data_IF_186216345617
#
_entry.id   IF_186216345617
#
_cell.length_a   1.000
_cell.length_b   1.000
_cell.length_c   1.000
_cell.angle_alpha   90.00
_cell.angle_beta   90.00
_cell.angle_gamma   90.00
#
_symmetry.space_group_name_H-M   'P 1'
#
loop_
_entity.id
_entity.type
_entity.pdbx_description
1 polymer ?
#
# COMPACT_ATOMS: atom_id res chain seq x y z
N UNK A 1 14.82 -27.61 -8.25
CA UNK A 1 15.11 -26.63 -7.00
C UNK A 1 16.49 -26.64 -7.01
N UNK A 2 17.00 -25.10 -7.68
CA UNK A 2 18.37 -24.65 -7.59
C UNK A 2 18.78 -24.17 -6.43
N UNK A 3 20.02 -24.67 -5.84
CA UNK A 3 20.55 -24.64 -4.46
C UNK A 3 20.38 -22.88 -3.84
N UNK A 4 20.40 -23.43 -2.67
CA UNK A 4 20.42 -22.24 -1.98
C UNK A 4 20.98 -20.65 -2.56
N UNK A 5 21.75 -21.13 -3.05
CA UNK A 5 23.28 -19.73 -3.86
C UNK A 5 22.53 -19.32 -4.63
N UNK A 6 21.65 -19.82 -5.36
CA UNK A 6 20.62 -18.85 -6.78
C UNK A 6 19.31 -18.38 -5.97
N UNK A 7 18.28 -18.70 -4.92
CA UNK A 7 17.74 -17.90 -4.67
C UNK A 7 17.68 -16.61 -4.47
N UNK A 8 18.91 -16.09 -3.86
CA UNK A 8 19.33 -14.04 -3.40
C UNK A 8 19.16 -13.65 -4.85
N UNK A 9 20.23 -14.50 -5.62
CA UNK A 9 20.17 -13.48 -7.18
C UNK A 9 19.01 -13.98 -8.06
N UNK A 10 17.90 -14.39 -7.90
CA UNK A 10 16.83 -14.35 -8.52
C UNK A 10 15.92 -13.68 -7.65
N UNK A 11 16.22 -13.35 -6.73
CA UNK A 11 14.89 -12.52 -5.89
C UNK A 11 15.55 -10.94 -6.12
N UNK A 12 16.75 -10.78 -6.18
CA UNK A 12 17.01 -9.70 -6.41
C UNK A 12 16.88 -9.53 -7.93
N UNK A 13 16.84 -10.44 -9.12
CA UNK A 13 16.52 -9.84 -10.39
C UNK A 13 15.34 -10.23 -10.59
N UNK A 14 14.10 -10.10 -9.96
CA UNK A 14 12.69 -10.25 -9.75
C UNK A 14 12.44 -9.14 -9.18
N UNK A 15 13.46 -7.84 -8.06
CA UNK A 15 13.03 -6.97 -7.25
C UNK A 15 13.49 -5.93 -8.49
N UNK A 16 13.90 -5.77 -9.52
CA UNK A 16 14.18 -4.71 -10.15
C UNK A 16 13.83 -4.99 -11.72
N UNK A 17 14.00 -3.67 -12.24
CA UNK A 17 13.86 -3.47 -14.11
C UNK A 17 14.82 -4.44 -14.61
N UNK A 18 14.71 -4.87 -15.64
CA UNK A 18 15.82 -5.59 -16.42
C UNK A 18 17.24 -4.26 -16.74
N UNK A 19 16.60 -3.52 -17.18
CA UNK A 19 17.45 -2.12 -17.14
C UNK A 19 18.25 -1.77 -15.80
N UNK A 20 17.62 -1.60 -15.11
CA UNK A 20 18.38 -1.51 -14.13
C UNK A 20 19.04 -2.56 -13.44
N UNK A 21 18.98 -3.88 -13.46
CA UNK A 21 19.53 -4.76 -12.93
C UNK A 21 21.04 -5.35 -13.68
N UNK A 22 20.97 -4.73 -15.63
CA UNK A 22 21.66 -4.79 -16.51
C UNK A 22 23.35 -3.40 -15.61
N UNK A 23 22.60 -2.67 -16.31
CA UNK A 23 23.28 -1.16 -15.74
C UNK A 23 23.66 -1.30 -14.48
N UNK A 24 23.46 -2.33 -13.12
CA UNK A 24 24.24 -2.17 -12.15
C UNK A 24 25.15 -3.22 -12.15
N UNK A 25 24.65 -4.71 -12.79
CA UNK A 25 25.72 -5.39 -12.87
C UNK A 25 27.31 -4.84 -14.08
N UNK A 26 26.45 -4.20 -15.05
CA UNK A 26 27.94 -3.64 -16.09
C UNK A 26 28.65 -2.29 -15.25
N UNK A 27 27.83 -1.58 -13.91
CA UNK A 27 29.15 -1.07 -13.40
C UNK A 27 29.86 -1.62 -12.29
N UNK A 28 29.38 -2.73 -11.69
CA UNK A 28 29.58 -3.59 -10.55
C UNK A 28 29.89 -5.15 -10.81
N UNK A 29 30.46 -5.48 -11.17
CA UNK A 29 30.77 -6.97 -12.33
C UNK A 29 30.97 -7.58 -10.78
N UNK A 30 32.03 -6.89 -9.85
CA UNK A 30 32.38 -7.96 -8.93
C UNK A 30 31.67 -8.40 -7.45
N UNK A 31 30.09 -8.00 -7.76
CA UNK A 31 28.90 -8.41 -7.07
C UNK A 31 28.94 -9.70 -6.21
N UNK A 32 29.00 -10.05 -5.13
CA UNK A 32 28.64 -11.27 -4.53
C UNK A 32 27.45 -11.71 -4.25
N UNK A 33 26.64 -12.24 -4.78
CA UNK A 33 25.26 -12.57 -4.60
C UNK A 33 25.45 -13.90 -3.36
N UNK A 34 26.37 -14.73 -3.19
CA UNK A 34 26.22 -15.83 -2.42
C UNK A 34 27.12 -15.37 -1.23
N UNK A 35 27.21 -14.24 -0.48
CA UNK A 35 28.08 -13.55 0.56
C UNK A 35 26.21 -12.87 1.05
N UNK A 36 25.14 -13.11 0.76
CA UNK A 36 23.65 -12.28 0.93
C UNK A 36 23.12 -13.53 1.96
N UNK A 37 22.76 -13.01 3.27
CA UNK A 37 22.00 -14.00 4.10
C UNK A 37 20.49 -13.65 3.65
N UNK A 38 20.06 -12.15 4.17
CA UNK A 38 18.80 -11.95 3.95
C UNK A 38 18.43 -11.03 3.48
N UNK A 39 19.14 -10.15 3.20
CA UNK A 39 18.71 -9.01 2.59
C UNK A 39 19.47 -8.46 1.36
N UNK A 40 18.94 -7.75 0.57
CA UNK A 40 19.89 -6.81 -0.63
C UNK A 40 20.89 -5.86 -0.23
N UNK A 41 20.68 -5.33 1.08
CA UNK A 41 21.61 -3.97 1.56
C UNK A 41 22.88 -4.26 1.50
N UNK A 42 23.65 -5.61 1.60
CA UNK A 42 25.00 -6.18 1.53
C UNK A 42 25.29 -5.92 -0.21
N UNK A 43 24.69 -6.30 -1.21
CA UNK A 43 25.23 -5.75 -2.44
C UNK A 43 25.23 -4.55 -2.58
N UNK A 44 24.64 -3.35 -1.77
CA UNK A 44 24.92 -2.09 -2.21
C UNK A 44 26.03 -1.65 -1.29
N UNK A 45 26.69 -2.17 -0.36
CA UNK A 45 27.69 -2.68 0.57
C UNK A 45 28.93 -2.78 -0.09
N UNK A 46 28.67 -4.14 -0.81
CA UNK A 46 29.76 -3.73 -1.71
C UNK A 46 29.80 -2.83 -2.71
N UNK A 47 29.23 -2.44 -3.33
CA UNK A 47 29.35 -1.44 -4.38
C UNK A 47 29.52 0.11 -4.25
N UNK A 48 29.51 0.00 -2.28
CA UNK A 48 29.84 1.68 -1.74
C UNK A 48 28.89 2.45 -2.02
N UNK A 49 27.41 2.13 -2.27
CA UNK A 49 26.32 3.08 -2.44
C UNK A 49 25.61 3.41 -1.86
N UNK A 50 24.09 4.23 -1.44
CA UNK A 50 23.42 3.94 -1.01
C UNK A 50 22.43 3.13 -1.01
N UNK A 51 21.99 2.26 -0.16
CA UNK A 51 20.70 1.50 -0.71
C UNK A 51 19.42 1.90 -1.45
N UNK A 52 19.41 0.98 -2.47
CA UNK A 52 18.40 1.16 -3.10
C UNK A 52 17.45 0.54 -3.55
N UNK A 53 15.71 0.60 -2.72
CA UNK A 53 14.48 -0.15 -2.45
C UNK A 53 14.09 -0.53 -3.75
N UNK A 54 13.52 -1.53 -4.03
CA UNK A 54 13.06 -2.68 -5.00
C UNK A 54 12.08 -1.35 -5.50
N UNK A 55 11.22 -0.61 -5.41
CA UNK A 55 10.08 -0.14 -5.74
C UNK A 55 10.69 1.18 -6.86
N UNK A 56 12.26 1.18 -6.47
CA UNK A 56 12.70 2.20 -7.14
C UNK A 56 14.39 1.94 -7.97
N UNK A 57 14.00 0.43 -8.55
CA UNK A 57 14.97 0.05 -9.23
C UNK A 57 14.34 -0.34 -10.69
N UNK A 58 14.10 1.17 -11.19
CA UNK A 58 13.23 1.03 -12.54
C UNK A 58 14.46 1.09 -13.64
N UNK A 59 15.04 1.71 -13.53
CA UNK A 59 16.22 2.56 -13.91
C UNK A 59 17.70 2.70 -13.73
N UNK A 60 18.74 2.72 -14.85
CA UNK A 60 20.13 2.56 -14.07
C UNK A 60 20.10 4.49 -14.14
N UNK A 61 19.52 5.15 -14.08
CA UNK A 61 19.77 6.85 -13.46
C UNK A 61 20.16 7.04 -11.52
N UNK A 62 19.15 6.00 -11.08
CA UNK A 62 18.94 5.81 -9.65
C UNK A 62 20.19 5.79 -9.80
N UNK A 63 20.97 4.54 -10.08
CA UNK A 63 22.47 4.02 -9.33
C UNK A 63 23.48 5.41 -9.16
N UNK A 64 23.23 6.20 -10.06
CA UNK A 64 24.40 7.53 -10.12
C UNK A 64 23.50 8.38 -8.88
N UNK A 65 22.48 8.45 -8.51
CA UNK A 65 21.49 9.34 -7.24
C UNK A 65 22.00 8.72 -6.29
N UNK A 66 22.17 7.31 -6.34
CA UNK A 66 22.65 6.27 -4.80
C UNK A 66 24.07 6.90 -5.02
N UNK A 67 24.76 6.48 -5.82
CA UNK A 67 26.56 6.90 -5.32
C UNK A 67 26.54 8.62 -4.53
N UNK A 68 25.62 9.38 -5.32
CA UNK A 68 25.73 10.91 -4.27
C UNK A 68 25.29 10.78 -3.35
N UNK A 69 24.52 10.26 -2.92
CA UNK A 69 23.54 10.12 -1.48
C UNK A 69 22.59 11.03 -1.65
N UNK A 70 21.61 10.96 -3.22
CA UNK A 70 20.87 12.05 -3.12
C UNK A 70 19.70 11.42 -3.65
N UNK A 71 19.37 10.06 -3.58
CA UNK A 71 18.17 9.03 -3.67
C UNK A 71 16.89 10.57 -3.29
N UNK A 72 15.83 10.17 -4.20
CA UNK A 72 14.65 11.05 -3.51
C UNK A 72 13.68 10.35 -2.38
N UNK A 73 13.55 11.00 -1.36
CA UNK A 73 12.41 10.72 -0.61
C UNK A 73 11.34 9.78 -1.01
N UNK A 74 10.68 8.59 -0.04
CA UNK A 74 10.02 7.68 -0.84
C UNK A 74 9.09 7.57 0.12
N UNK A 75 7.47 7.77 -0.44
CA UNK A 75 6.95 7.17 0.76
C UNK A 75 6.94 5.79 1.86
N UNK A 76 7.40 5.84 3.05
CA UNK A 76 7.41 4.61 3.82
C UNK A 76 5.95 4.31 4.61
N UNK A 77 5.80 3.02 4.96
CA UNK A 77 5.08 2.60 5.76
C UNK A 77 4.45 3.32 7.30
N UNK A 78 5.40 4.06 7.37
CA UNK A 78 5.53 4.79 8.61
C UNK A 78 4.46 6.21 8.10
N UNK A 79 4.35 6.66 6.52
CA UNK A 79 3.80 8.07 5.96
C UNK A 79 2.47 7.60 6.18
N UNK A 80 1.94 6.50 5.91
CA UNK A 80 0.54 6.06 5.43
C UNK A 80 0.05 6.21 7.45
N UNK A 81 -1.17 7.52 6.73
CA UNK A 81 -2.15 7.85 7.80
C UNK A 81 -3.63 7.54 8.18
N UNK A 82 -4.20 7.11 6.94
CA UNK A 82 -5.26 6.10 6.93
C UNK A 82 -5.75 5.03 5.84
N UNK A 83 -6.49 4.83 5.95
CA UNK A 83 -7.25 3.69 4.96
C UNK A 83 -8.43 4.37 4.09
N UNK A 84 -8.22 4.19 3.32
CA UNK A 84 -9.59 4.39 2.02
C UNK A 84 -9.54 3.12 1.84
N UNK A 85 -10.88 3.40 1.02
CA UNK A 85 -11.73 2.33 0.04
C UNK A 85 -11.63 0.91 1.23
N UNK A 86 -12.88 1.04 2.50
CA UNK A 86 -12.92 -0.39 2.85
C UNK A 86 -14.48 -0.87 3.30
N UNK A 87 -14.61 -1.57 3.45
CA UNK A 87 -16.32 -2.04 3.19
C UNK A 87 -16.61 -2.84 4.80
N UNK A 88 -17.63 -2.51 5.50
CA UNK A 88 -18.12 -2.89 6.72
C UNK A 88 -19.27 -3.91 7.10
N UNK A 89 -19.56 -4.42 7.94
CA UNK A 89 -20.60 -5.16 7.72
C UNK A 89 -22.19 -4.43 7.44
N UNK A 90 -22.29 -2.68 7.54
CA UNK A 90 -23.23 -2.56 6.55
C UNK A 90 -23.54 -3.11 5.27
N UNK A 91 -22.82 -3.27 4.47
CA UNK A 91 -22.67 -4.19 2.93
C UNK A 91 -21.83 -5.24 3.13
N UNK A 92 -20.95 -5.87 2.24
CA UNK A 92 -20.31 -7.21 2.89
C UNK A 92 -19.09 -7.01 3.58
N UNK A 93 -18.86 -6.31 3.68
CA UNK A 93 -17.78 -6.39 5.32
C UNK A 93 -18.22 -7.13 6.35
N UNK A 94 -16.88 -7.71 6.91
CA UNK A 94 -17.25 -8.47 8.24
C UNK A 94 -17.09 -8.15 10.01
N UNK A 95 -17.05 -6.54 9.65
CA UNK A 95 -16.56 -6.11 10.99
C UNK A 95 -17.67 -5.18 11.13
N UNK A 96 -18.14 -4.51 12.40
CA UNK A 96 -18.69 -2.99 12.01
C UNK A 96 -17.45 -2.30 12.57
N UNK A 97 -17.76 -1.03 11.70
CA UNK A 97 -17.20 0.36 11.43
C UNK A 97 -15.94 0.87 13.04
N UNK A 98 -16.96 0.65 14.10
CA UNK A 98 -16.40 0.43 14.90
C UNK A 98 -15.01 -0.16 15.75
N UNK A 99 -15.28 -1.78 15.03
CA UNK A 99 -14.12 -2.51 15.03
C UNK A 99 -13.20 -2.27 14.33
N UNK A 100 -13.32 -1.30 13.17
CA UNK A 100 -12.60 -1.44 12.07
C UNK A 100 -11.84 -0.08 12.56
N UNK A 101 -12.51 1.12 12.86
CA UNK A 101 -11.55 2.17 12.86
C UNK A 101 -11.15 1.55 14.52
N UNK A 102 -11.18 1.16 15.55
CA UNK A 102 -10.28 0.85 17.15
C UNK A 102 -9.16 0.09 16.06
N UNK A 103 -9.07 -0.66 15.13
CA UNK A 103 -8.18 -1.72 14.85
C UNK A 103 -7.19 -0.92 13.30
N UNK A 104 -7.94 0.10 12.84
CA UNK A 104 -6.78 1.61 12.16
C UNK A 104 -5.69 2.21 13.18
N UNK A 105 -6.71 2.79 14.02
CA UNK A 105 -5.81 3.49 15.49
C UNK A 105 -5.09 2.62 16.56
N UNK A 106 -5.61 1.67 16.76
CA UNK A 106 -4.40 0.51 17.49
C UNK A 106 -3.01 0.46 16.37
N UNK A 107 -3.21 0.38 14.99
CA UNK A 107 -1.80 0.49 14.34
C UNK A 107 -1.34 1.63 13.78
N UNK A 108 -1.77 3.23 14.75
CA UNK A 108 -1.44 4.06 14.95
C UNK A 108 -1.46 5.15 13.33
N UNK A 109 -2.72 4.86 13.33
CA UNK A 109 -3.34 5.34 11.99
C UNK A 109 -4.08 6.87 12.61
N UNK A 110 -4.36 8.11 11.51
CA UNK A 110 -5.31 8.96 12.02
C UNK A 110 -6.44 8.77 11.69
N UNK A 111 -7.04 8.19 10.55
CA UNK A 111 -8.25 8.08 9.99
C UNK A 111 -8.75 6.74 9.11
N UNK A 112 -9.80 6.42 8.86
CA UNK A 112 -10.47 5.63 7.94
C UNK A 112 -11.84 6.48 7.20
N UNK A 113 -11.31 5.44 6.18
CA UNK A 113 -12.79 6.05 5.34
C UNK A 113 -13.52 4.93 5.06
N UNK A 114 -14.59 4.77 5.05
CA UNK A 114 -15.94 4.02 4.68
C UNK A 114 -16.78 4.08 3.46
N UNK A 115 -16.65 3.21 2.73
CA UNK A 115 -16.64 3.15 1.15
C UNK A 115 -17.77 1.79 0.82
N UNK A 116 -19.03 1.27 2.33
CA UNK A 116 -19.87 0.40 1.60
C UNK A 116 -20.02 0.61 0.58
N UNK A 117 -21.20 -0.57 -0.73
CA UNK A 117 -21.47 -0.47 -1.51
C UNK A 117 -22.95 0.36 -1.31
N UNK A 118 -23.41 1.07 -2.67
CA UNK A 118 -24.01 1.77 -3.15
C UNK A 118 -25.18 0.27 -3.45
N UNK A 119 -26.52 0.87 -3.58
CA UNK A 119 -27.64 -0.11 -3.70
C UNK A 119 -27.90 -0.90 -5.15
N UNK A 120 -26.93 -0.35 -6.11
CA UNK A 120 -26.78 -1.59 -7.19
C UNK A 120 -26.36 -2.78 -7.11
N UNK A 121 -25.36 -2.79 -5.99
CA UNK A 121 -24.81 -4.20 -5.78
C UNK A 121 -25.19 -4.74 -4.90
N UNK A 122 -26.07 -5.71 -5.22
CA UNK A 122 -26.66 -6.52 -4.85
C UNK A 122 -26.51 -7.64 -4.21
N UNK A 123 -25.38 -7.79 -4.48
CA UNK A 123 -24.14 -9.74 -4.28
C UNK A 123 -23.89 -9.10 -3.25
N UNK A 124 -23.22 -7.91 -2.69
CA UNK A 124 -22.39 -7.11 -1.91
C UNK A 124 -23.49 -6.65 -0.80
N UNK A 125 -24.69 -6.71 -0.58
CA UNK A 125 -25.91 -5.40 -0.21
C UNK A 125 -25.74 -4.43 0.61
N UNK A 126 -25.72 -4.25 -1.24
CA UNK A 126 -25.45 -2.27 -1.26
C UNK A 126 -26.60 -1.66 -0.72
N UNK A 127 -26.17 -0.41 0.08
CA UNK A 127 -27.24 0.63 0.71
C UNK A 127 -28.12 1.26 0.04
N UNK A 128 -29.25 1.21 0.46
CA UNK A 128 -29.95 2.22 0.06
C UNK A 128 -30.00 3.38 0.70
N UNK A 129 -30.56 4.76 -0.18
CA UNK A 129 -30.43 6.06 0.77
C UNK A 129 -30.65 6.00 2.06
N UNK A 130 -31.42 5.75 2.57
CA UNK A 130 -31.83 5.55 4.33
C UNK A 130 -30.75 4.57 4.95
N UNK A 131 -30.20 3.82 4.59
CA UNK A 131 -29.29 3.60 5.18
C UNK A 131 -27.77 3.80 5.08
N UNK A 132 -27.48 4.74 3.96
CA UNK A 132 -26.67 5.56 4.03
C UNK A 132 -26.74 6.68 5.32
N UNK A 133 -27.80 7.19 5.14
CA UNK A 133 -28.11 8.20 5.83
C UNK A 133 -28.13 8.03 7.47
N UNK A 134 -28.88 6.66 7.96
CA UNK A 134 -28.11 5.80 9.36
C UNK A 134 -27.37 5.68 9.44
N UNK A 135 -26.28 5.05 8.56
CA UNK A 135 -24.55 4.59 8.78
C UNK A 135 -24.08 6.09 9.12
N UNK A 136 -23.87 7.56 8.20
CA UNK A 136 -23.61 8.25 8.04
C UNK A 136 -24.13 9.01 9.54
N UNK A 137 -25.32 9.25 10.50
CA UNK A 137 -25.25 9.32 11.31
C UNK A 137 -24.50 7.98 12.24
N UNK A 138 -24.03 7.41 12.10
CA UNK A 138 -23.40 6.30 13.10
C UNK A 138 -22.25 6.91 12.99
N UNK A 139 -21.86 7.52 12.08
CA UNK A 139 -20.51 7.78 12.04
C UNK A 139 -19.72 8.71 12.81
N UNK A 140 -21.12 10.04 12.80
CA UNK A 140 -21.32 11.32 13.67
C UNK A 140 -21.02 11.01 14.89
N UNK A 141 -21.70 10.18 15.29
CA UNK A 141 -21.84 9.17 16.80
C UNK A 141 -20.55 8.32 16.95
N UNK A 142 -19.60 8.11 16.62
CA UNK A 142 -18.62 7.53 16.62
C UNK A 142 -17.11 8.23 16.46
N UNK A 143 -17.18 9.48 15.78
CA UNK A 143 -16.28 10.33 15.59
C UNK A 143 -16.38 11.64 16.57
N UNK A 144 -17.75 12.00 17.61
CA UNK A 144 -17.95 12.57 18.49
C UNK A 144 -17.78 11.79 19.81
N UNK A 145 -17.12 10.64 19.66
CA UNK A 145 -17.08 9.58 21.39
C UNK A 145 -15.76 10.09 21.14
N UNK A 146 -14.82 9.35 19.86
CA UNK A 146 -13.76 9.51 19.42
C UNK A 146 -12.90 10.89 19.02
N UNK A 147 -12.79 11.56 19.40
CA UNK A 147 -11.84 13.00 19.15
C UNK A 147 -10.37 12.72 18.01
N UNK A 148 -9.44 11.82 18.26
CA UNK A 148 -8.37 11.43 18.22
C UNK A 148 -8.49 10.56 16.91
N UNK A 149 -9.58 10.28 16.37
CA UNK A 149 -9.17 9.46 15.31
C UNK A 149 -10.87 10.09 14.14
N UNK A 150 -10.46 9.77 13.24
CA UNK A 150 -11.24 10.74 12.31
C UNK A 150 -12.22 9.11 11.53
N UNK A 151 -13.46 8.90 11.28
CA UNK A 151 -13.66 8.43 9.95
C UNK A 151 -14.62 9.32 9.74
N UNK A 152 -14.04 8.91 8.09
CA UNK A 152 -14.88 9.74 6.75
C UNK A 152 -15.87 9.03 5.86
N UNK A 153 -17.07 9.61 5.60
CA UNK A 153 -18.44 8.84 4.93
C UNK A 153 -18.00 8.70 3.96
N UNK A 154 -17.95 7.90 2.96
CA UNK A 154 -18.02 7.53 1.79
C UNK A 154 -18.83 6.38 1.47
N UNK A 155 -19.07 6.28 0.09
CA UNK A 155 -19.54 5.15 -0.43
C UNK A 155 -19.22 4.78 -2.12
N UNK A 156 -18.89 3.34 -2.28
CA UNK A 156 -18.20 2.92 -3.73
C UNK A 156 -20.16 2.46 -4.45
N UNK A 157 -19.87 3.68 -5.02
CA UNK A 157 -21.13 3.88 -6.14
C UNK A 157 -20.73 3.75 -7.18
N UNK A 158 -21.90 2.53 -8.22
CA UNK A 158 -21.50 2.16 -8.92
C UNK A 158 -22.04 3.08 -10.16
N UNK A 159 -21.21 3.05 -11.47
CA UNK A 159 -21.27 3.74 -13.25
C UNK A 159 -22.83 2.51 -13.49
N UNK A 160 -23.56 3.31 -14.04
CA UNK A 160 -24.91 3.38 -14.65
C UNK A 160 -24.29 3.14 -15.88
N UNK A 161 -25.06 2.27 -16.94
CA UNK A 161 -25.04 2.04 -18.55
C UNK A 161 -24.98 3.51 -18.84
N UNK A 162 -25.90 4.38 -18.58
CA UNK A 162 -26.34 5.57 -19.10
C UNK A 162 -24.66 6.71 -18.59
N UNK A 163 -23.97 6.28 -17.89
CA UNK A 163 -22.94 7.02 -17.43
C UNK A 163 -23.53 7.98 -15.81
N UNK A 164 -24.69 7.82 -15.21
CA UNK A 164 -24.79 8.00 -13.62
C UNK A 164 -24.32 7.26 -13.03
N UNK A 165 -24.28 7.71 -11.22
CA UNK A 165 -23.90 6.67 -10.77
C UNK A 165 -25.78 6.45 -10.30
N UNK A 166 -25.30 5.33 -9.46
CA UNK A 166 -26.59 4.60 -9.02
C UNK A 166 -27.42 5.51 -8.25
N UNK A 167 -26.78 6.77 -7.35
CA UNK A 167 -27.70 7.51 -7.01
C UNK A 167 -28.03 8.89 -7.28
#
# INVERSE_FOLDING_TARGET
FTGENDWQKRLFTKSCSEEFCTSLLQQYPTLNFTSIENDHTELFKQATITFIPPYARETGAVIEKAKKGSLPNVILPTDIKGIIHSHSNWSDGSNTIEEMANAAQAKGLEYLVISDHSKSAYYAQGLSEEKIAAQHQYVDELNAKNPNFKIFKSIESDILNDGNLDY
#
